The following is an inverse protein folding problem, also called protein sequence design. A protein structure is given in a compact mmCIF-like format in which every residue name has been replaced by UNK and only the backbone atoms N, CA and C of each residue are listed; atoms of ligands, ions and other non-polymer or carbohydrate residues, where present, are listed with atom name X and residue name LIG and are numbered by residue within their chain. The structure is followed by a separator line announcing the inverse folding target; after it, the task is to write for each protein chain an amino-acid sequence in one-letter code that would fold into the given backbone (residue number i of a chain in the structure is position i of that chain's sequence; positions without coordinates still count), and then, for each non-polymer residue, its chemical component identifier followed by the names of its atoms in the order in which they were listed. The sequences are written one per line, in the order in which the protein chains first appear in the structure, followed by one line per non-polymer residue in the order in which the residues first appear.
data_IF_308689930075
#
_entry.id   IF_308689930075
#
_cell.length_a   1.000
_cell.length_b   1.000
_cell.length_c   1.000
_cell.angle_alpha   90.00
_cell.angle_beta   90.00
_cell.angle_gamma   90.00
#
_symmetry.space_group_name_H-M   'P 1'
#
loop_
_entity.id
_entity.type
_entity.pdbx_description
1 polymer ?
#
# COMPACT_ATOMS: atom_id res chain seq x y z
N UNK A 1 1.59 10.01 -9.35
CA UNK A 1 0.55 9.70 -8.86
C UNK A 1 0.91 9.54 -7.55
N UNK A 2 0.35 9.55 -6.04
CA UNK A 2 0.20 9.15 -4.80
C UNK A 2 -0.48 8.09 -4.73
N UNK A 3 0.01 7.18 -3.63
CA UNK A 3 -0.81 5.75 -3.60
C UNK A 3 -1.85 6.07 -3.18
N UNK A 4 -3.07 5.16 -3.90
CA UNK A 4 -4.48 5.92 -3.90
C UNK A 4 -5.03 4.46 -3.43
N UNK A 5 -5.90 4.33 -2.34
CA UNK A 5 -6.88 3.26 -2.22
C UNK A 5 -8.31 3.20 -2.59
N UNK A 6 -8.63 2.32 -3.71
CA UNK A 6 -9.92 2.45 -4.12
C UNK A 6 -10.53 1.38 -3.89
N UNK A 7 -12.42 1.00 -3.27
CA UNK A 7 -12.82 0.36 -3.20
C UNK A 7 -13.44 -0.44 -4.41
N UNK A 8 -13.14 -1.96 -4.09
CA UNK A 8 -13.17 -3.03 -5.53
C UNK A 8 -14.30 -3.93 -5.05
N UNK A 9 -14.11 -5.35 -5.14
CA UNK A 9 -14.67 -6.58 -4.42
C UNK A 9 -13.61 -6.93 -3.20
N UNK A 10 -13.54 -6.01 -2.28
CA UNK A 10 -12.46 -5.58 -1.68
C UNK A 10 -11.85 -4.13 -1.57
N UNK A 11 -10.04 -3.57 -1.37
CA UNK A 11 -9.71 -2.56 -1.46
C UNK A 11 -8.57 -3.47 -2.24
N UNK A 12 -7.76 -2.21 -3.22
CA UNK A 12 -6.62 -2.18 -3.78
C UNK A 12 -6.29 -1.05 -3.32
N UNK A 13 -4.73 -1.35 -3.33
CA UNK A 13 -3.81 -0.36 -3.10
C UNK A 13 -2.94 -0.01 -4.07
N UNK A 14 -3.30 1.06 -5.29
CA UNK A 14 -2.40 1.15 -6.47
C UNK A 14 -1.05 2.40 -6.39
N UNK A 15 -0.42 1.80 -7.47
CA UNK A 15 0.86 2.97 -7.13
C UNK A 15 1.17 3.65 -8.46
N UNK A 16 1.78 4.20 -9.36
CA UNK A 16 2.20 4.47 -10.42
C UNK A 16 3.23 3.59 -11.09
N UNK A 17 3.70 2.98 -10.07
CA UNK A 17 4.54 1.35 -10.94
C UNK A 17 3.40 0.59 -10.36
N UNK A 18 2.17 0.70 -10.33
CA UNK A 18 1.54 -0.87 -10.48
C UNK A 18 0.67 -0.93 -8.89
N UNK A 19 -0.47 -2.13 -9.08
CA UNK A 19 -1.04 -2.35 -8.05
C UNK A 19 0.15 -3.30 -7.01
N UNK A 20 -0.51 -2.86 -6.07
CA UNK A 20 0.48 -3.41 -4.78
C UNK A 20 -0.56 -4.10 -3.86
N UNK A 21 -1.43 -4.00 -3.70
CA UNK A 21 -2.15 -5.45 -3.00
C UNK A 21 -3.83 -5.32 -3.87
N UNK A 22 -3.96 -6.30 -3.83
CA UNK A 22 -5.74 -6.70 -4.39
C UNK A 22 -6.28 -7.35 -3.69
N UNK A 23 -7.76 -7.08 -3.53
CA UNK A 23 -8.50 -7.84 -2.71
C UNK A 23 -8.24 -8.33 -0.79
N UNK A 24 -8.05 -6.61 -0.39
CA UNK A 24 -7.65 -6.74 1.18
C UNK A 24 -8.97 -5.67 2.11
N UNK A 25 -8.71 -6.11 2.92
CA UNK A 25 -9.83 -4.83 3.77
C UNK A 25 -9.67 -3.69 3.96
N UNK A 26 -10.26 -2.71 4.42
CA UNK A 26 -10.23 -1.27 3.97
C UNK A 26 -8.90 -1.05 5.52
N UNK A 27 -9.02 -1.59 6.44
CA UNK A 27 -7.75 -1.83 7.29
C UNK A 27 -6.52 -2.08 6.75
N UNK A 28 -6.37 -3.18 6.27
CA UNK A 28 -5.10 -3.88 5.58
C UNK A 28 -4.60 -2.75 4.26
N UNK A 29 -5.61 -2.03 3.62
CA UNK A 29 -5.15 -0.95 2.48
C UNK A 29 -4.76 -0.06 3.42
N UNK A 30 -5.20 0.45 4.38
CA UNK A 30 -4.43 1.59 5.26
C UNK A 30 -3.13 1.80 5.58
N UNK A 31 -2.87 0.45 6.21
CA UNK A 31 -1.35 -0.25 6.68
C UNK A 31 -0.91 -0.10 5.76
N UNK A 32 -1.02 -0.47 4.24
CA UNK A 32 -0.15 -1.04 3.22
C UNK A 32 0.21 0.22 2.66
N UNK A 33 -0.48 1.20 2.42
CA UNK A 33 -0.32 2.55 2.12
C UNK A 33 0.58 3.66 2.96
N UNK A 34 0.25 3.48 4.17
CA UNK A 34 1.07 4.15 5.58
C UNK A 34 3.16 3.26 5.29
N UNK A 35 2.93 1.76 4.86
CA UNK A 35 4.36 1.28 5.42
C UNK A 35 4.95 1.24 3.52
N UNK A 36 4.04 1.93 2.50
CA UNK A 36 4.62 2.16 1.46
C UNK A 36 5.33 3.91 1.06
N UNK A 37 4.12 4.44 1.90
CA UNK A 37 4.66 5.63 2.10
C UNK A 37 5.90 5.60 3.03
N UNK A 38 6.13 5.31 4.11
CA UNK A 38 7.44 5.45 4.91
C UNK A 38 8.84 4.66 4.26
N UNK A 39 8.68 3.36 3.22
CA UNK A 39 9.74 3.20 2.32
C UNK A 39 10.03 3.83 1.07
N UNK A 40 9.06 4.73 0.64
CA UNK A 40 9.36 6.12 -0.23
C UNK A 40 10.04 6.81 0.58
N UNK A 41 9.50 7.26 1.72
CA UNK A 41 9.95 8.68 1.95
C UNK A 41 11.24 8.77 3.50
N UNK A 42 11.41 7.22 3.94
CA UNK A 42 12.29 6.66 4.77
C UNK A 42 13.25 5.73 4.00
N UNK A 43 14.76 5.41 4.26
CA UNK A 43 15.23 4.71 3.91
C UNK A 43 15.00 3.10 5.01
N UNK A 44 13.59 3.28 5.67
CA UNK A 44 13.11 2.27 6.11
C UNK A 44 13.07 0.98 5.52
N UNK A 45 14.14 0.02 5.96
CA UNK A 45 14.08 -1.23 4.77
C UNK A 45 13.32 -2.47 6.43
N UNK A 46 12.39 -3.21 5.46
CA UNK A 46 11.42 -3.84 6.32
C UNK A 46 12.73 -5.17 6.90
N UNK A 47 12.95 -5.82 7.74
CA UNK A 47 13.90 -6.74 7.93
C UNK A 47 12.91 -7.59 8.32
N UNK A 48 13.22 -9.00 7.78
CA UNK A 48 12.65 -10.31 8.02
C UNK A 48 13.41 -11.36 9.07
N UNK A 49 12.61 -10.83 10.40
CA UNK A 49 12.87 -11.18 11.38
C UNK A 49 11.92 -12.46 11.88
#
# INVERSE_FOLDING_TARGET
MPYTVRKVNGYRVSSPSGTKAKKTTLRKAKAQVRLLQAVKHSDWRPTRR
#
